data_IF_102125956098
#
_entry.id   IF_102125956098
#
_cell.length_a   1.000
_cell.length_b   1.000
_cell.length_c   1.000
_cell.angle_alpha   90.00
_cell.angle_beta   90.00
_cell.angle_gamma   90.00
#
_symmetry.space_group_name_H-M   'P 1'
#
loop_
_entity.id
_entity.type
_entity.pdbx_description
1 polymer ?
#
# COMPACT_ATOMS: atom_id res chain seq x y z
N UNK A 1 -4.44 2.56 -7.02
CA UNK A 1 -4.01 4.36 -6.82
C UNK A 1 -3.33 4.60 -5.27
N UNK A 2 -2.03 5.01 -5.75
CA UNK A 2 -1.46 5.47 -4.50
C UNK A 2 -2.16 6.51 -3.83
N UNK A 3 -2.29 7.68 -4.73
CA UNK A 3 -3.22 8.38 -3.86
C UNK A 3 -4.43 8.64 -3.02
N UNK A 4 -4.78 6.87 -3.31
CA UNK A 4 -6.34 6.87 -2.18
C UNK A 4 -5.57 5.83 -1.35
N UNK A 5 -4.23 4.91 -1.39
CA UNK A 5 -3.56 4.59 -0.51
C UNK A 5 -2.88 5.58 0.62
N UNK A 6 -2.08 6.80 -0.16
CA UNK A 6 -1.65 7.03 1.00
C UNK A 6 -2.44 7.85 2.03
N UNK A 7 -3.60 8.88 1.14
CA UNK A 7 -4.67 9.09 1.85
C UNK A 7 -4.96 8.60 3.08
N UNK A 8 -5.45 6.92 2.80
CA UNK A 8 -6.34 6.19 4.14
C UNK A 8 -5.23 6.23 4.76
N UNK A 9 -3.72 5.87 4.48
CA UNK A 9 -2.60 5.92 5.29
C UNK A 9 -2.25 6.41 6.60
N UNK A 10 -2.47 7.67 6.02
CA UNK A 10 -2.20 9.09 6.91
C UNK A 10 -3.46 9.33 7.43
N UNK A 11 -4.91 9.16 7.14
CA UNK A 11 -6.09 8.96 7.55
C UNK A 11 -6.53 10.63 8.29
N UNK A 12 -6.92 10.80 9.79
CA UNK A 12 -7.78 12.25 9.98
C UNK A 12 -6.67 13.41 9.52
N UNK A 13 -4.97 13.29 9.75
CA UNK A 13 -4.41 14.76 9.28
C UNK A 13 -4.55 14.91 7.96
N UNK A 14 -4.79 13.45 6.98
CA UNK A 14 -4.97 14.62 5.60
C UNK A 14 -5.76 15.78 5.24
N UNK A 15 -6.74 16.11 5.63
CA UNK A 15 -7.86 17.27 5.45
C UNK A 15 -6.82 18.31 6.20
N UNK A 16 -6.26 18.08 7.04
CA UNK A 16 -5.27 19.48 7.28
C UNK A 16 -3.88 19.91 6.93
N UNK A 17 -3.19 18.59 5.77
CA UNK A 17 -2.65 19.14 5.50
C UNK A 17 -2.65 19.79 4.16
N UNK A 18 -1.47 20.70 3.44
CA UNK A 18 -2.03 21.50 2.56
C UNK A 18 -1.66 20.80 0.97
N UNK A 19 -1.81 21.15 0.04
CA UNK A 19 -1.47 20.29 -1.06
C UNK A 19 -0.31 19.86 -1.47
N UNK A 20 0.38 20.46 -1.72
CA UNK A 20 2.18 20.17 -1.78
C UNK A 20 2.02 19.46 -0.48
N UNK A 21 2.43 19.33 0.37
CA UNK A 21 2.88 18.36 1.25
C UNK A 21 2.13 16.75 1.08
N UNK A 22 0.90 17.20 0.87
CA UNK A 22 0.12 16.04 0.31
C UNK A 22 0.73 15.57 -0.68
N UNK A 23 1.11 16.31 -1.84
CA UNK A 23 1.84 15.63 -3.01
C UNK A 23 2.91 14.82 -2.87
N UNK A 24 3.47 15.70 -1.88
CA UNK A 24 4.71 15.17 -1.68
C UNK A 24 5.43 13.79 -0.49
N UNK A 25 4.03 13.86 0.04
CA UNK A 25 3.68 12.33 0.91
C UNK A 25 3.14 11.58 0.64
N UNK A 26 2.53 11.71 -1.07
CA UNK A 26 1.96 10.69 -1.89
C UNK A 26 3.38 9.92 -2.59
N UNK A 27 4.19 10.77 -3.06
CA UNK A 27 5.27 10.79 -4.08
C UNK A 27 6.17 9.54 -2.81
N UNK A 28 6.84 10.19 -1.82
CA UNK A 28 7.30 9.79 -0.56
C UNK A 28 6.79 8.09 0.03
N UNK A 29 5.77 8.50 -0.15
CA UNK A 29 4.94 6.90 0.16
C UNK A 29 5.00 5.83 -0.63
N UNK A 30 5.05 6.35 -2.09
CA UNK A 30 4.83 5.62 -3.53
C UNK A 30 6.15 4.88 -3.38
N UNK A 31 7.22 5.23 -3.04
CA UNK A 31 8.66 4.96 -2.65
C UNK A 31 8.93 4.35 -1.88
N UNK A 32 8.35 4.71 -0.75
CA UNK A 32 8.22 3.64 0.49
C UNK A 32 7.54 1.98 0.19
N UNK A 33 6.67 2.55 -0.59
CA UNK A 33 6.09 0.79 -0.75
C UNK A 33 6.15 0.11 -1.80
N UNK A 34 7.29 0.75 -2.82
CA UNK A 34 8.46 0.14 -3.70
C UNK A 34 9.25 0.04 -3.21
N UNK A 35 10.48 0.47 -2.65
CA UNK A 35 11.55 -0.06 -1.53
C UNK A 35 10.71 -1.19 -0.87
N UNK A 36 9.72 -1.42 -0.49
CA UNK A 36 9.75 -2.28 1.28
C UNK A 36 8.85 -3.60 0.29
N UNK A 37 8.05 -3.35 -0.87
CA UNK A 37 7.80 -4.72 -1.32
C UNK A 37 8.15 -5.11 -2.55
N UNK A 38 8.86 -3.85 -3.29
CA UNK A 38 8.87 -4.68 -4.90
C UNK A 38 9.86 -5.14 -4.54
N UNK A 39 10.86 -5.20 -3.73
CA UNK A 39 11.79 -6.36 -3.99
C UNK A 39 12.00 -7.95 -3.11
N UNK A 40 10.46 -7.46 -2.01
CA UNK A 40 10.27 -9.13 -1.72
C UNK A 40 9.23 -10.06 -3.23
N UNK A 41 8.24 -9.02 -4.14
CA UNK A 41 8.03 -9.66 -4.89
C UNK A 41 8.91 -9.92 -6.40
N UNK A 42 9.89 -9.25 -6.38
CA UNK A 42 11.38 -9.40 -6.89
C UNK A 42 11.82 -10.80 -6.70
N UNK A 43 12.20 -10.93 -5.31
CA UNK A 43 12.75 -12.17 -4.78
C UNK A 43 12.10 -13.25 -4.80
N UNK A 44 10.80 -12.93 -4.90
CA UNK A 44 9.80 -14.39 -5.31
C UNK A 44 9.81 -14.74 -6.64
N UNK A 45 9.85 -13.70 -7.84
CA UNK A 45 9.48 -13.53 -8.95
C UNK A 45 10.74 -14.00 -10.04
N UNK A 46 10.38 -15.61 -10.02
CA UNK A 46 10.92 -16.62 -10.60
C UNK A 46 10.53 -16.51 -12.38
N UNK A 47 10.88 -17.31 -13.05
CA UNK A 47 9.96 -17.57 -14.56
C UNK A 47 8.80 -18.27 -14.22
N UNK A 48 8.92 -18.92 -12.61
CA UNK A 48 8.26 -19.99 -12.45
C UNK A 48 6.69 -19.68 -11.55
N UNK A 49 7.47 -18.38 -11.57
CA UNK A 49 6.06 -17.64 -10.69
C UNK A 49 5.09 -17.13 -10.93
N UNK A 50 3.52 -17.46 -10.90
CA UNK A 50 2.15 -16.71 -11.08
C UNK A 50 1.32 -16.79 -10.18
N UNK A 51 0.55 -16.09 -10.80
CA UNK A 51 -0.66 -15.66 -9.86
C UNK A 51 -1.78 -16.18 -10.55
N UNK A 52 -2.65 -16.78 -9.72
CA UNK A 52 -3.99 -17.51 -9.72
C UNK A 52 -4.76 -16.38 -9.04
N UNK A 53 -5.56 -16.30 -10.08
CA UNK A 53 -7.19 -16.04 -9.17
C UNK A 53 -7.75 -16.88 -8.48
N UNK A 54 -8.28 -16.81 -7.33
CA UNK A 54 -9.39 -17.53 -6.83
C UNK A 54 -10.71 -16.75 -6.37
N UNK A 55 -11.00 -15.59 -6.01
CA UNK A 55 -12.30 -15.32 -6.19
C UNK A 55 -12.58 -13.66 -6.03
N UNK A 56 -13.23 -12.97 -6.51
CA UNK A 56 -14.18 -11.99 -5.82
C UNK A 56 -15.28 -11.30 -5.27
N UNK A 57 -15.20 -10.28 -4.28
CA UNK A 57 -16.60 -10.02 -3.79
C UNK A 57 -17.09 -8.62 -4.30
N UNK A 58 -18.07 -8.02 -4.79
CA UNK A 58 -18.23 -6.88 -4.97
C UNK A 58 -19.43 -6.51 -4.06
N UNK A 59 -19.24 -5.15 -3.16
CA UNK A 59 -20.44 -4.51 -2.10
C UNK A 59 -20.45 -2.89 -2.87
N UNK A 60 -21.24 -3.15 -3.62
CA UNK A 60 -21.63 -1.30 -3.95
C UNK A 60 -20.53 -1.00 -5.05
N UNK A 61 -19.67 0.19 -4.26
CA UNK A 61 -18.16 0.83 -4.87
C UNK A 61 -16.97 -0.25 -3.80
N UNK A 62 -17.46 -1.05 -3.35
CA UNK A 62 -16.45 -1.77 -3.07
C UNK A 62 -15.88 -3.20 -3.77
N UNK A 63 -14.49 -3.22 -3.65
CA UNK A 63 -14.50 -5.08 -3.98
C UNK A 63 -13.14 -5.53 -3.52
N UNK A 64 -13.29 -6.81 -3.54
CA UNK A 64 -12.18 -8.09 -2.54
C UNK A 64 -11.96 -8.90 -4.16
N UNK A 65 -10.24 -8.61 -4.30
CA UNK A 65 -10.38 -10.00 -5.50
C UNK A 65 -8.83 -10.54 -4.46
N UNK A 66 -9.22 -11.61 -4.49
CA UNK A 66 -8.08 -12.41 -3.86
C UNK A 66 -7.26 -13.51 -4.78
N UNK A 67 -6.05 -13.56 -4.43
CA UNK A 67 -4.96 -14.20 -5.49
C UNK A 67 -4.24 -15.13 -5.14
N UNK A 68 -3.64 -15.93 -5.37
CA UNK A 68 -2.67 -17.03 -5.02
C UNK A 68 -0.99 -16.51 -5.91
N UNK A 69 -0.43 -16.48 -5.33
CA UNK A 69 1.13 -16.27 -5.61
C UNK A 69 1.84 -17.54 -5.33
N UNK A 70 1.94 -18.62 -6.97
CA UNK A 70 2.82 -19.27 -6.43
C UNK A 70 4.20 -19.52 -7.23
N UNK A 71 5.28 -20.23 -6.44
CA UNK A 71 6.17 -20.49 -6.84
C UNK A 71 6.56 -21.72 -6.83
N UNK A 72 7.76 -22.15 -7.86
CA UNK A 72 8.10 -23.48 -8.03
C UNK A 72 8.99 -23.91 -6.69
N UNK A 73 9.91 -23.11 -6.24
CA UNK A 73 10.36 -23.37 -4.71
C UNK A 73 10.37 -22.75 -3.53
N UNK A 74 8.61 -21.58 -3.29
CA UNK A 74 8.51 -21.30 -2.33
C UNK A 74 7.23 -21.49 -1.98
N UNK A 75 6.56 -21.72 -0.89
CA UNK A 75 4.98 -21.56 -0.26
C UNK A 75 4.38 -20.88 -1.38
N UNK A 76 3.38 -21.27 -1.59
CA UNK A 76 2.04 -20.56 -2.41
C UNK A 76 1.55 -19.32 -1.25
N UNK A 77 1.26 -18.00 -1.20
CA UNK A 77 0.96 -16.97 -0.75
C UNK A 77 -0.03 -16.17 -1.26
N UNK A 78 -0.91 -15.88 -0.09
CA UNK A 78 -2.31 -14.65 -0.43
C UNK A 78 -2.27 -13.71 -0.75
N UNK A 79 -2.67 -12.82 -1.57
CA UNK A 79 -2.66 -11.45 -2.03
C UNK A 79 -3.98 -10.98 -1.77
N UNK A 80 -4.60 -10.57 -1.63
CA UNK A 80 -5.70 -9.80 -1.61
C UNK A 80 -5.65 -7.91 -2.06
N UNK A 81 -6.41 -7.73 -3.03
CA UNK A 81 -6.63 -7.05 -3.52
C UNK A 81 -8.08 -5.90 -2.81
N UNK A 82 -7.96 -4.94 -2.09
CA UNK A 82 -9.15 -3.93 -1.89
C UNK A 82 -9.10 -3.00 -2.96
N UNK A 83 -10.41 -2.73 -3.53
CA UNK A 83 -10.65 -2.23 -4.95
C UNK A 83 -11.84 -0.86 -4.53
N UNK A 84 -11.83 0.12 -5.32
CA UNK A 84 -12.62 0.90 -4.60
C UNK A 84 -13.22 1.18 -6.03
N UNK A 85 -14.36 1.51 -6.98
CA UNK A 85 -14.84 2.01 -8.16
C UNK A 85 -14.91 3.99 -7.53
N UNK A 86 -14.13 4.46 -8.87
CA UNK A 86 -14.30 6.13 -8.61
C UNK A 86 -13.86 6.41 -10.24
N UNK A 87 -14.64 6.92 -10.83
CA UNK A 87 -14.71 7.74 -12.18
C UNK A 87 -14.63 7.00 -13.33
N UNK A 88 -15.48 5.62 -12.76
CA UNK A 88 -15.87 4.72 -13.68
C UNK A 88 -14.64 3.28 -13.67
N UNK A 89 -14.17 3.23 -13.11
CA UNK A 89 -12.77 2.31 -12.28
C UNK A 89 -12.33 1.96 -11.53
N UNK A 90 -12.42 0.63 -11.86
CA UNK A 90 -11.55 0.17 -10.25
C UNK A 90 -10.22 0.19 -9.58
N UNK A 91 -10.34 0.73 -8.55
CA UNK A 91 -8.66 1.14 -8.23
C UNK A 91 -8.51 0.57 -7.03
N UNK A 92 -7.27 -0.11 -6.85
CA UNK A 92 -7.11 -0.34 -5.65
C UNK A 92 -6.42 0.46 -4.47
N UNK A 93 -7.07 0.54 -3.61
CA UNK A 93 -7.18 1.25 -2.28
C UNK A 93 -6.23 0.76 -1.36
N UNK A 94 -5.72 -0.66 -1.41
CA UNK A 94 -5.18 -1.26 -0.39
C UNK A 94 -4.96 -3.18 -0.53
N UNK A 95 -3.55 -3.39 -0.15
CA UNK A 95 -3.19 -4.45 -0.32
C UNK A 95 -2.90 -5.51 1.26
N UNK A 96 -3.67 -6.57 1.16
CA UNK A 96 -2.90 -7.44 2.25
C UNK A 96 -2.43 -8.82 1.73
N UNK A 97 -1.24 -8.73 2.33
CA UNK A 97 -0.33 -9.90 2.36
C UNK A 97 -0.24 -10.62 3.00
N UNK A 98 -0.85 -12.05 3.13
CA UNK A 98 -0.69 -12.87 4.41
C UNK A 98 -1.51 -12.52 5.41
N UNK A 99 -2.90 -11.63 5.01
CA UNK A 99 -3.61 -11.39 6.38
C UNK A 99 -3.15 -9.92 7.10
N UNK A 100 -1.89 -9.41 6.45
CA UNK A 100 -1.18 -7.81 6.50
C UNK A 100 -1.78 -7.23 5.81
N UNK A 101 -2.43 -6.18 6.16
CA UNK A 101 -2.60 -4.62 5.50
C UNK A 101 -1.56 -3.35 5.11
N UNK A 102 -1.65 -3.49 4.09
CA UNK A 102 -0.17 -1.92 3.43
C UNK A 102 -1.02 -1.16 4.32
N UNK A 103 -1.86 -0.63 3.73
CA UNK A 103 -2.37 0.74 4.80
C UNK A 103 -2.89 0.64 5.64
N UNK A 104 -3.32 -0.73 6.56
CA UNK A 104 -3.69 -0.53 7.81
C UNK A 104 -2.40 -0.73 8.39
N UNK A 105 -1.01 -1.13 8.64
CA UNK A 105 -0.21 -1.44 8.42
C UNK A 105 0.55 0.21 8.62
N UNK A 106 0.65 0.69 7.92
CA UNK A 106 1.58 2.11 7.53
C UNK A 106 0.68 3.21 8.37
N UNK A 107 -1.11 3.34 8.67
CA UNK A 107 -1.63 3.98 9.41
C UNK A 107 -1.43 3.80 10.84
N UNK A 108 -1.07 2.32 11.30
CA UNK A 108 -1.02 2.76 12.62
C UNK A 108 0.45 3.18 13.16
N UNK A 109 1.22 3.09 12.00
CA UNK A 109 3.12 3.56 11.78
C UNK A 109 2.91 4.75 11.98
N UNK A 110 2.03 5.47 11.09
CA UNK A 110 1.60 7.35 10.75
C UNK A 110 1.38 7.55 12.57
N UNK A 111 -0.11 7.24 12.27
CA UNK A 111 -0.59 7.80 13.79
C UNK A 111 0.05 7.65 14.92
N UNK A 112 0.88 6.79 15.40
CA UNK A 112 1.76 6.37 16.47
C UNK A 112 3.16 7.88 16.33
N UNK A 113 3.50 8.00 15.50
CA UNK A 113 4.35 9.37 14.80
C UNK A 113 3.96 10.68 15.33
N UNK A 114 2.66 10.75 14.65
CA UNK A 114 1.89 12.20 14.42
C UNK A 114 1.16 11.79 15.74
N UNK A 115 1.17 11.32 16.91
CA UNK A 115 0.70 11.31 18.40
C UNK A 115 1.87 12.05 19.38
N UNK A 116 3.09 12.18 18.57
CA UNK A 116 4.50 12.70 18.88
C UNK A 116 5.23 13.93 18.61
N UNK A 117 4.95 13.77 17.30
CA UNK A 117 5.61 14.34 16.51
C UNK A 117 4.65 15.07 15.32
N UNK A 118 5.54 15.96 14.58
CA UNK A 118 4.92 16.58 13.42
C UNK A 118 4.56 16.11 12.13
N UNK A 119 4.12 16.48 11.29
CA UNK A 119 3.95 15.99 9.29
C UNK A 119 5.45 16.27 8.91
N UNK A 120 5.95 17.08 9.29
CA UNK A 120 6.96 17.72 8.65
C UNK A 120 8.25 16.65 9.44
N UNK A 121 8.16 15.78 10.53
CA UNK A 121 8.92 14.50 10.95
C UNK A 121 8.58 13.48 10.38
N UNK A 122 7.55 13.30 9.95
CA UNK A 122 7.02 12.44 9.44
C UNK A 122 7.72 12.18 8.13
N UNK A 123 7.28 13.49 7.03
CA UNK A 123 7.95 13.72 5.48
C UNK A 123 9.41 13.26 5.68
N UNK A 124 10.29 14.29 6.90
CA UNK A 124 11.98 13.42 7.32
C UNK A 124 12.05 12.54 6.95
N UNK A 125 11.63 11.23 8.13
CA UNK A 125 11.63 9.94 8.41
C UNK A 125 11.20 9.23 6.45
N UNK A 126 10.23 9.99 5.72
CA UNK A 126 10.01 8.96 4.39
C UNK A 126 10.99 9.19 3.58
N UNK A 127 11.62 10.54 3.60
CA UNK A 127 12.86 10.96 2.69
C UNK A 127 13.60 10.16 3.02
N UNK A 128 14.40 9.64 4.08
CA UNK A 128 15.65 8.80 4.37
C UNK A 128 15.12 7.69 4.13
N UNK A 129 13.95 7.02 4.58
CA UNK A 129 13.65 5.79 3.63
C UNK A 129 13.72 5.39 2.12
N UNK A 130 12.99 6.47 1.83
CA UNK A 130 13.07 6.32 0.01
C UNK A 130 14.70 6.71 -0.41
N UNK A 131 15.84 7.27 0.08
CA UNK A 131 17.09 7.32 -0.01
C UNK A 131 17.48 6.08 -0.14
N UNK A 132 17.69 5.77 0.98
CA UNK A 132 18.12 4.57 1.60
C UNK A 132 18.88 3.62 0.05
N UNK A 133 19.53 3.39 -0.63
CA UNK A 133 20.06 1.95 -1.19
C UNK A 133 21.42 1.13 -0.74
#
# INVERSE_FOLDING_TARGET
DFNEMAKRALGRPWKAVDREKQQEFVALFKELLFNTYIDRIKATATPTTSTRYDKETVEGRYALVKTWVTGANQPDFEIDYKLLLNGGGWKVYDVVIEGISLVGNYRQQFGSILNNETFESLLQRLREKATSH
#
